data_IF_643538488423
#
_entry.id   IF_643538488423
#
_cell.length_a   1.000
_cell.length_b   1.000
_cell.length_c   1.000
_cell.angle_alpha   90.00
_cell.angle_beta   90.00
_cell.angle_gamma   90.00
#
_symmetry.space_group_name_H-M   'P 1'
#
loop_
_entity.id
_entity.type
_entity.pdbx_description
1 polymer ?
#
# COMPACT_ATOMS: atom_id res chain seq x y z
N UNK A 1 -5.17 -12.51 -23.33
CA UNK A 1 -4.81 -13.09 -22.43
C UNK A 1 -5.23 -13.09 -21.32
N UNK A 2 -5.99 -14.47 -20.27
CA UNK A 2 -6.65 -14.46 -19.59
C UNK A 2 -5.74 -13.76 -18.23
N UNK A 3 -6.86 -13.93 -17.24
CA UNK A 3 -5.90 -13.82 -15.70
C UNK A 3 -4.68 -14.61 -15.18
N UNK A 4 -3.92 -13.87 -14.93
CA UNK A 4 -3.10 -15.04 -14.28
C UNK A 4 -2.73 -15.27 -12.72
N UNK A 5 -3.43 -16.84 -12.49
CA UNK A 5 -2.80 -17.19 -11.03
C UNK A 5 -2.04 -17.51 -10.65
N UNK A 6 -2.09 -17.30 -9.38
CA UNK A 6 -0.87 -17.84 -8.47
C UNK A 6 -1.08 -18.58 -7.52
N UNK A 7 -0.88 -19.87 -6.82
CA UNK A 7 -1.07 -20.49 -6.01
C UNK A 7 -0.16 -20.22 -5.20
N UNK A 8 -0.91 -20.30 -3.93
CA UNK A 8 0.19 -20.07 -2.35
C UNK A 8 0.58 -21.33 -2.23
N UNK A 9 2.09 -21.20 -1.42
CA UNK A 9 2.38 -22.13 -0.86
C UNK A 9 1.97 -23.03 0.40
N UNK A 10 2.49 -24.30 0.79
CA UNK A 10 1.97 -24.46 2.08
C UNK A 10 2.26 -23.28 3.39
N UNK A 11 3.24 -22.61 3.10
CA UNK A 11 3.63 -21.66 3.93
C UNK A 11 2.74 -20.38 3.98
N UNK A 12 2.33 -20.18 2.80
CA UNK A 12 1.39 -18.73 2.62
C UNK A 12 0.19 -19.66 3.13
N UNK A 13 -0.15 -20.49 3.14
CA UNK A 13 -1.69 -21.26 3.04
C UNK A 13 -1.90 -21.09 5.01
N UNK A 14 -0.57 -21.16 5.65
CA UNK A 14 -0.47 -21.44 7.26
C UNK A 14 -1.54 -19.96 7.99
N UNK A 15 -2.25 -20.38 8.71
CA UNK A 15 -3.21 -19.49 9.73
C UNK A 15 -2.60 -18.07 10.12
N UNK A 16 -1.05 -18.36 10.55
CA UNK A 16 -0.52 -17.11 11.42
C UNK A 16 -0.08 -16.10 10.13
N UNK A 17 0.35 -16.49 8.94
CA UNK A 17 0.51 -16.18 7.95
C UNK A 17 -0.66 -14.64 7.15
N UNK A 18 -1.58 -15.43 7.30
CA UNK A 18 -2.65 -14.35 6.97
C UNK A 18 -2.82 -13.17 7.68
N UNK A 19 -1.93 -12.34 7.73
CA UNK A 19 -1.83 -11.17 8.94
C UNK A 19 -1.24 -9.79 7.71
N UNK A 20 -2.01 -8.71 8.19
CA UNK A 20 -1.25 -7.53 7.64
C UNK A 20 -0.21 -6.91 8.25
N UNK A 21 1.04 -6.98 7.38
CA UNK A 21 1.77 -6.10 8.07
C UNK A 21 2.00 -4.93 7.83
N UNK A 22 1.96 -4.12 9.36
CA UNK A 22 1.85 -2.60 9.28
C UNK A 22 3.59 -1.92 9.67
N UNK A 23 4.15 -1.57 8.47
CA UNK A 23 5.31 -0.72 8.68
C UNK A 23 5.32 0.76 8.79
N UNK A 24 5.94 1.42 9.37
CA UNK A 24 6.39 3.19 9.15
C UNK A 24 7.52 3.03 8.41
N UNK A 25 8.39 4.36 8.08
CA UNK A 25 9.10 4.25 7.27
C UNK A 25 9.31 6.04 7.55
N UNK A 26 10.56 6.40 8.36
CA UNK A 26 10.48 7.81 8.31
C UNK A 26 11.70 8.35 8.12
N UNK A 27 12.15 9.56 7.55
CA UNK A 27 12.60 10.27 6.30
C UNK A 27 13.03 11.53 7.17
N UNK A 28 14.30 12.06 7.08
CA UNK A 28 14.49 13.45 7.52
C UNK A 28 14.37 14.18 6.32
N UNK A 29 14.23 15.57 6.44
CA UNK A 29 14.28 16.87 5.30
C UNK A 29 15.92 16.20 4.74
N UNK A 30 16.05 16.07 3.12
CA UNK A 30 16.47 16.04 2.66
C UNK A 30 16.98 17.61 1.67
N UNK A 31 18.34 17.63 1.35
CA UNK A 31 18.50 19.12 0.86
C UNK A 31 17.51 19.30 -0.35
N UNK A 32 16.86 20.86 -1.01
CA UNK A 32 16.92 21.00 -2.13
C UNK A 32 15.42 20.28 -2.65
N UNK A 33 14.82 19.25 -2.27
CA UNK A 33 13.75 18.97 -2.87
C UNK A 33 12.62 18.96 -2.65
N UNK A 34 12.02 19.65 -3.37
CA UNK A 34 10.43 20.04 -2.65
C UNK A 34 9.39 19.02 -2.65
N UNK A 35 8.39 18.86 -1.77
CA UNK A 35 7.41 17.87 -1.51
C UNK A 35 6.83 16.94 -3.01
N UNK A 36 6.76 17.53 -3.77
CA UNK A 36 6.08 17.05 -5.14
C UNK A 36 6.85 16.43 -5.88
N UNK A 37 8.25 16.60 -5.90
CA UNK A 37 9.45 15.78 -6.49
C UNK A 37 9.52 14.38 -5.18
N UNK A 38 9.44 14.32 -4.06
CA UNK A 38 9.35 13.14 -3.52
C UNK A 38 8.20 12.37 -3.80
N UNK A 39 7.14 12.86 -4.50
CA UNK A 39 5.45 12.11 -4.25
C UNK A 39 5.97 11.74 -5.47
N UNK A 40 6.53 12.20 -6.87
CA UNK A 40 6.44 11.67 -8.12
C UNK A 40 7.66 10.58 -8.12
N UNK A 41 8.76 10.73 -7.93
CA UNK A 41 9.89 9.97 -7.74
C UNK A 41 9.35 8.84 -6.88
N UNK A 42 8.46 8.48 -5.40
CA UNK A 42 7.79 7.26 -4.62
C UNK A 42 7.09 6.34 -5.76
N UNK A 43 5.84 7.39 -6.64
CA UNK A 43 5.06 6.73 -7.57
C UNK A 43 5.67 5.67 -8.74
N UNK A 44 7.15 6.69 -9.15
CA UNK A 44 7.82 6.08 -10.31
C UNK A 44 8.33 4.66 -10.11
N UNK A 45 9.26 5.03 -8.75
CA UNK A 45 9.70 3.90 -7.88
C UNK A 45 8.71 2.76 -7.84
N UNK A 46 7.33 2.73 -7.36
CA UNK A 46 6.55 2.03 -6.66
C UNK A 46 6.54 0.93 -8.37
N UNK A 47 5.92 2.05 -9.50
CA UNK A 47 5.61 1.57 -11.07
C UNK A 47 6.77 0.87 -11.53
N UNK A 48 8.18 1.26 -11.78
CA UNK A 48 9.45 0.24 -11.97
C UNK A 48 8.93 -1.04 -11.18
N UNK A 49 9.05 -1.40 -10.19
CA UNK A 49 8.97 -2.46 -8.78
C UNK A 49 7.68 -3.17 -9.54
N UNK A 50 6.94 -2.68 -9.75
CA UNK A 50 5.58 -3.92 -9.68
C UNK A 50 5.79 -4.52 -11.15
N UNK A 51 6.82 -4.29 -12.09
CA UNK A 51 6.97 -4.92 -13.09
C UNK A 51 7.05 -6.58 -12.94
N UNK A 52 8.51 -6.52 -11.87
CA UNK A 52 8.74 -7.51 -11.35
C UNK A 52 8.15 -8.49 -9.88
N UNK A 53 7.68 -7.32 -8.98
CA UNK A 53 6.14 -7.45 -8.17
C UNK A 53 5.48 -7.59 -8.29
N UNK A 54 4.33 -8.22 -9.41
CA UNK A 54 3.38 -7.68 -10.16
C UNK A 54 2.31 -8.65 -9.30
N UNK A 55 2.93 -9.43 -8.56
CA UNK A 55 1.82 -10.18 -7.47
C UNK A 55 1.01 -9.11 -6.72
N UNK A 56 2.01 -8.07 -6.33
CA UNK A 56 1.50 -7.13 -5.15
C UNK A 56 0.49 -6.55 -5.41
N UNK A 57 0.19 -6.49 -6.88
CA UNK A 57 -0.80 -5.62 -7.06
C UNK A 57 -2.17 -6.50 -7.40
N UNK A 58 -1.65 -7.86 -7.48
CA UNK A 58 -3.37 -8.53 -7.73
C UNK A 58 -3.75 -8.40 -6.15
N UNK A 59 -5.03 -9.27 -6.14
CA UNK A 59 -5.70 -10.03 -5.33
C UNK A 59 -6.40 -11.31 -4.70
N UNK A 60 -6.21 -11.37 -3.33
CA UNK A 60 -6.32 -12.55 -3.24
C UNK A 60 -7.98 -13.35 -3.14
N UNK A 61 -7.86 -14.75 -4.08
CA UNK A 61 -9.00 -15.04 -4.47
C UNK A 61 -9.25 -16.19 -3.94
N UNK A 62 -10.58 -16.96 -3.79
CA UNK A 62 -10.47 -18.51 -3.07
C UNK A 62 -11.18 -19.05 -4.93
N UNK A 63 -10.25 -19.82 -5.51
CA UNK A 63 -10.59 -21.03 -6.74
C UNK A 63 -11.24 -22.19 -6.45
N UNK A 64 -10.80 -22.61 -4.90
CA UNK A 64 -11.58 -24.23 -4.65
C UNK A 64 -11.97 -23.76 -2.58
N UNK A 65 -12.57 -24.46 -2.32
CA UNK A 65 -12.49 -24.68 -0.88
C UNK A 65 -11.56 -24.96 -0.36
N UNK A 66 -11.01 -24.01 0.27
CA UNK A 66 -9.55 -24.27 0.97
C UNK A 66 -8.45 -23.75 0.47
N UNK A 67 -8.32 -23.44 -0.67
CA UNK A 67 -6.59 -23.16 -1.65
C UNK A 67 -6.60 -21.78 -2.14
N UNK A 68 -6.69 -20.57 -1.10
CA UNK A 68 -6.01 -19.14 -1.85
C UNK A 68 -4.86 -19.03 -2.86
N UNK A 69 -5.63 -18.05 -3.61
CA UNK A 69 -4.55 -17.83 -5.19
C UNK A 69 -4.43 -16.19 -5.13
N UNK A 70 -3.70 -16.17 -5.75
CA UNK A 70 -3.49 -14.52 -6.37
C UNK A 70 -3.89 -14.29 -7.39
N UNK A 71 -4.62 -13.44 -7.75
CA UNK A 71 -4.93 -13.11 -9.11
C UNK A 71 -4.87 -11.97 -9.72
N UNK A 72 -3.61 -11.88 -10.68
CA UNK A 72 -2.56 -11.08 -11.12
C UNK A 72 -3.70 -10.48 -11.86
N UNK A 73 -4.39 -9.46 -11.11
CA UNK A 73 -5.40 -8.75 -12.67
C UNK A 73 -4.78 -7.12 -12.23
N UNK A 74 -3.61 -6.79 -12.48
CA UNK A 74 -2.90 -5.91 -12.83
C UNK A 74 -3.87 -4.21 -12.52
N UNK A 75 -4.37 -4.38 -11.53
CA UNK A 75 -5.45 -3.83 -11.00
C UNK A 75 -4.29 -2.51 -10.02
N UNK A 76 -3.08 -2.52 -10.09
CA UNK A 76 -1.94 -1.67 -9.76
C UNK A 76 -2.25 -2.06 -7.62
N UNK A 77 -1.72 -1.12 -7.22
CA UNK A 77 -1.65 -0.30 -5.95
C UNK A 77 -2.41 0.54 -5.63
N UNK A 78 -2.90 0.78 -4.43
CA UNK A 78 -3.07 2.34 -3.57
C UNK A 78 -1.81 3.06 -3.25
N UNK A 79 -2.08 4.27 -3.90
CA UNK A 79 -1.10 5.25 -3.41
C UNK A 79 -1.57 6.11 -2.66
N UNK A 80 -1.69 7.00 -1.48
CA UNK A 80 -2.33 7.80 -0.66
C UNK A 80 -0.92 8.65 -0.15
N UNK A 81 -1.15 9.89 -0.52
CA UNK A 81 -0.66 11.22 0.04
C UNK A 81 -1.36 12.30 0.65
N UNK A 82 -1.01 12.27 1.71
CA UNK A 82 -1.52 12.85 3.22
C UNK A 82 -0.04 14.20 3.48
N UNK A 83 -0.95 15.43 4.18
CA UNK A 83 0.02 16.10 4.92
C UNK A 83 -0.64 16.44 6.07
N UNK A 84 0.02 16.81 6.88
CA UNK A 84 0.14 17.39 8.33
C UNK A 84 0.98 18.76 8.51
N UNK A 85 0.46 19.34 9.39
CA UNK A 85 0.98 20.60 9.55
C UNK A 85 1.21 20.34 11.14
N UNK A 86 2.23 19.73 11.00
CA UNK A 86 3.80 19.71 12.82
C UNK A 86 4.92 19.08 12.24
N UNK A 87 5.74 20.02 12.79
CA UNK A 87 7.26 19.18 13.07
C UNK A 87 7.22 17.72 12.44
N UNK A 88 8.12 17.04 12.04
CA UNK A 88 8.58 15.48 12.35
C UNK A 88 8.65 15.55 13.69
N UNK A 89 9.75 15.93 13.88
CA UNK A 89 9.73 15.67 15.69
C UNK A 89 8.85 15.80 16.74
N UNK A 90 7.45 16.78 16.36
CA UNK A 90 6.55 16.62 17.29
C UNK A 90 5.65 14.77 17.25
N UNK A 91 6.52 14.41 16.30
CA UNK A 91 5.64 12.97 15.95
C UNK A 91 6.76 11.86 15.93
N UNK A 92 7.79 12.32 16.19
CA UNK A 92 8.73 11.08 16.24
C UNK A 92 8.71 10.24 17.42
N UNK A 93 8.15 10.77 18.73
CA UNK A 93 8.17 9.60 20.02
C UNK A 93 7.17 8.91 19.68
N UNK A 94 6.64 9.06 18.51
CA UNK A 94 5.13 8.01 18.76
C UNK A 94 4.83 6.87 17.10
N UNK A 95 5.90 5.95 17.21
CA UNK A 95 6.33 4.93 16.46
C UNK A 95 5.36 3.71 16.65
N UNK A 96 4.27 4.23 17.84
CA UNK A 96 3.19 3.18 18.67
C UNK A 96 2.59 3.69 18.92
N UNK A 97 1.79 4.90 18.31
CA UNK A 97 0.31 5.72 18.40
C UNK A 97 -0.34 4.91 17.23
N UNK A 98 -1.39 4.04 17.82
CA UNK A 98 -2.52 3.77 17.70
C UNK A 98 -3.71 4.78 17.14
N UNK A 99 -3.49 5.68 16.85
CA UNK A 99 -3.92 6.50 16.23
C UNK A 99 -4.45 6.95 14.88
N UNK A 100 -3.58 6.24 14.20
CA UNK A 100 -4.18 5.85 12.75
C UNK A 100 -5.04 4.44 12.64
N UNK A 101 -6.08 5.27 12.27
CA UNK A 101 -7.85 3.89 12.23
C UNK A 101 -6.97 2.59 11.38
N UNK A 102 -7.09 1.66 11.19
CA UNK A 102 -6.91 0.53 10.09
C UNK A 102 -7.14 0.63 8.97
N UNK A 103 -6.03 0.60 8.10
CA UNK A 103 -6.02 0.82 6.81
C UNK A 103 -7.12 0.15 5.91
N UNK A 104 -7.91 -0.78 6.75
CA UNK A 104 -8.49 -1.77 6.09
C UNK A 104 -9.95 -1.42 5.85
N UNK A 105 -10.16 0.08 5.62
CA UNK A 105 -10.83 0.85 4.64
C UNK A 105 -10.57 0.90 3.41
N UNK A 106 -9.46 1.49 3.47
CA UNK A 106 -9.17 1.55 1.46
C UNK A 106 -9.22 0.78 0.57
N UNK A 107 -9.85 -0.54 0.69
CA UNK A 107 -9.74 -1.44 -0.10
C UNK A 107 -11.58 -1.35 -0.30
N UNK A 108 -12.04 0.10 0.09
CA UNK A 108 -13.77 0.14 -0.46
C UNK A 108 -14.14 1.69 0.23
N UNK A 109 -12.92 2.38 0.89
CA UNK A 109 -13.50 3.85 0.35
C UNK A 109 -13.29 4.84 -0.73
N UNK A 110 -14.53 5.07 -0.97
CA UNK A 110 -14.92 5.89 -1.96
C UNK A 110 -14.40 7.37 -2.17
N UNK A 111 -13.89 7.88 -3.22
CA UNK A 111 -13.30 9.09 -2.69
C UNK A 111 -13.67 10.46 -2.13
N UNK A 112 -15.08 10.45 -1.43
CA UNK A 112 -15.93 10.84 -0.90
C UNK A 112 -15.44 10.75 0.66
N UNK A 113 -14.96 10.04 1.16
CA UNK A 113 -14.63 9.96 2.81
C UNK A 113 -13.29 9.82 2.93
N UNK A 114 -12.38 10.57 2.33
CA UNK A 114 -11.10 10.78 2.44
C UNK A 114 -11.26 12.20 3.61
N UNK A 115 -9.95 11.84 4.60
CA UNK A 115 -9.86 12.82 5.67
C UNK A 115 -9.38 13.61 4.85
N UNK A 116 -9.94 15.10 6.21
CA UNK A 116 -9.50 16.40 5.79
C UNK A 116 -7.51 16.50 5.71
N UNK A 117 -6.63 15.60 6.45
CA UNK A 117 -5.02 15.33 5.53
C UNK A 117 -4.75 14.64 4.35
N UNK A 118 -5.99 14.03 3.96
CA UNK A 118 -5.63 13.58 2.33
C UNK A 118 -5.21 14.98 1.11
N UNK A 119 -4.49 14.21 0.83
CA UNK A 119 -3.39 15.40 -0.63
C UNK A 119 -4.39 14.44 -2.16
N UNK A 120 -4.02 13.60 -1.82
CA UNK A 120 -4.29 12.59 -3.48
C UNK A 120 -4.23 11.06 -2.89
N UNK A 121 -5.52 10.14 -3.50
CA UNK A 121 -5.52 8.78 -3.83
C UNK A 121 -5.72 8.31 -4.66
N UNK A 122 -5.41 7.34 -5.46
CA UNK A 122 -5.10 6.89 -6.68
C UNK A 122 -4.61 5.79 -6.58
N UNK A 123 -4.47 4.69 -7.91
CA UNK A 123 -3.97 3.71 -8.27
C UNK A 123 -2.02 3.84 -9.08
N UNK A 124 -1.46 3.29 -8.50
CA UNK A 124 0.13 2.88 -9.58
C UNK A 124 0.04 1.43 -10.32
N UNK A 125 0.58 1.83 -11.17
CA UNK A 125 0.11 0.61 -12.37
C UNK A 125 1.99 0.59 -12.67
N UNK A 126 2.31 -0.54 -13.12
CA UNK A 126 3.30 -0.78 -13.15
C UNK A 126 3.62 -0.50 -15.01
#
# INVERSE_FOLDING_TARGET
>A
MGPLFLPLSSIDRAANARVSIEFIQVFGSGGSGGSGGAVAAIREGFARALVSYFPVAGRIVKSVPGEPMVECSRDGIWFVEAVVDCALDDVNQHARSRRCSRPEALGRLRPAELHPRLRSAGRVHR
#
